data_IF_620878288813
#
_entry.id   IF_620878288813
#
_cell.length_a   1.000
_cell.length_b   1.000
_cell.length_c   1.000
_cell.angle_alpha   90.00
_cell.angle_beta   90.00
_cell.angle_gamma   90.00
#
_symmetry.space_group_name_H-M   'P 1'
#
loop_
_entity.id
_entity.type
_entity.pdbx_description
1 polymer ?
#
# COMPACT_ATOMS: atom_id res chain seq x y z
N UNK A 1 -11.23 -22.32 9.78
CA UNK A 1 -11.33 -23.15 8.23
C UNK A 1 -12.52 -24.26 8.61
N UNK A 2 -13.63 -24.24 8.46
CA UNK A 2 -14.45 -25.43 7.97
C UNK A 2 -14.13 -25.93 6.88
N UNK A 3 -13.13 -26.53 6.67
CA UNK A 3 -13.40 -27.49 5.61
C UNK A 3 -13.62 -28.75 5.98
N UNK A 4 -14.97 -29.36 5.39
CA UNK A 4 -15.60 -30.95 5.30
C UNK A 4 -14.92 -31.66 4.68
N UNK A 5 -13.90 -32.14 5.62
CA UNK A 5 -12.44 -33.16 5.27
C UNK A 5 -13.29 -34.58 4.67
N UNK A 6 -14.64 -34.93 4.83
CA UNK A 6 -14.94 -35.93 4.48
C UNK A 6 -15.16 -35.89 2.57
N UNK A 7 -15.36 -34.57 2.25
CA UNK A 7 -15.74 -34.40 0.70
C UNK A 7 -14.27 -34.25 0.02
N UNK A 8 -13.02 -34.41 0.80
CA UNK A 8 -11.92 -34.60 0.06
C UNK A 8 -11.40 -35.80 -0.88
N UNK A 9 -10.91 -36.00 -1.75
CA UNK A 9 -10.33 -37.26 -2.26
C UNK A 9 -9.31 -37.67 -1.49
N UNK A 10 -8.14 -38.48 -1.88
CA UNK A 10 -7.20 -39.12 -1.20
C UNK A 10 -5.95 -38.55 -1.25
N UNK A 11 -5.78 -37.77 -2.81
CA UNK A 11 -4.70 -36.77 -3.04
C UNK A 11 -4.67 -35.92 -2.05
N UNK A 12 -5.99 -35.47 -2.12
CA UNK A 12 -5.94 -33.45 -1.29
C UNK A 12 -6.16 -34.46 0.12
N UNK A 13 -6.31 -35.38 0.69
CA UNK A 13 -5.75 -35.99 2.16
C UNK A 13 -4.79 -35.64 2.24
N UNK A 14 -3.48 -36.54 1.78
CA UNK A 14 -2.50 -36.63 1.66
C UNK A 14 -1.86 -35.32 1.60
N UNK A 15 -2.06 -34.52 0.46
CA UNK A 15 -1.88 -33.02 0.58
C UNK A 15 -1.88 -32.08 2.08
N UNK A 16 -3.09 -32.40 2.75
CA UNK A 16 -3.27 -32.13 3.54
C UNK A 16 -2.18 -32.20 4.78
N UNK A 17 -3.06 -33.52 5.12
CA UNK A 17 -1.23 -33.67 6.31
C UNK A 17 -0.09 -33.72 5.54
N UNK A 18 0.63 -33.58 5.07
CA UNK A 18 1.53 -33.07 4.62
C UNK A 18 1.54 -31.74 4.70
N UNK A 19 0.83 -30.65 4.37
CA UNK A 19 1.12 -29.41 4.56
C UNK A 19 0.94 -29.12 5.68
N UNK A 20 0.52 -29.72 6.77
CA UNK A 20 0.35 -28.94 7.84
C UNK A 20 1.20 -29.96 9.18
N UNK A 21 2.00 -30.95 8.31
CA UNK A 21 2.33 -32.06 9.43
C UNK A 21 1.56 -32.74 10.61
N UNK A 22 0.69 -32.87 9.73
CA UNK A 22 -0.34 -33.82 10.65
C UNK A 22 -0.02 -35.20 11.04
N UNK A 23 0.87 -36.33 10.15
CA UNK A 23 1.15 -37.18 10.23
C UNK A 23 2.28 -37.16 9.49
N UNK A 24 3.27 -38.08 10.26
CA UNK A 24 4.46 -38.34 9.24
C UNK A 24 3.78 -39.16 8.03
N UNK A 25 4.65 -39.16 6.87
CA UNK A 25 4.23 -39.54 5.06
C UNK A 25 4.32 -41.39 5.61
N UNK A 26 5.19 -41.79 6.24
CA UNK A 26 5.72 -42.90 6.41
C UNK A 26 4.55 -44.14 7.07
N UNK A 27 4.06 -43.17 7.82
CA UNK A 27 2.53 -43.99 8.74
C UNK A 27 1.28 -43.51 7.96
N UNK A 28 1.29 -43.08 6.79
CA UNK A 28 -0.09 -43.30 5.68
C UNK A 28 -0.07 -44.31 5.41
N UNK A 29 0.66 -44.95 5.27
CA UNK A 29 0.74 -46.03 4.08
C UNK A 29 0.11 -47.09 4.82
N UNK A 30 -0.28 -47.40 6.00
CA UNK A 30 -1.23 -48.36 6.10
C UNK A 30 -2.39 -47.72 6.71
N UNK A 31 -2.86 -46.73 6.82
CA UNK A 31 -4.16 -46.23 7.12
C UNK A 31 -5.30 -45.96 6.10
N UNK A 32 -6.30 -46.59 6.64
CA UNK A 32 -7.91 -46.14 5.43
C UNK A 32 -7.94 -45.26 5.64
N UNK A 33 -8.57 -44.50 4.36
CA UNK A 33 -9.28 -43.73 4.48
C UNK A 33 -10.17 -42.83 5.59
N UNK A 34 -10.88 -43.46 5.98
CA UNK A 34 -11.67 -43.03 7.38
C UNK A 34 -10.72 -42.91 8.09
N UNK A 35 -9.36 -43.28 8.67
CA UNK A 35 -8.37 -42.97 9.27
C UNK A 35 -7.65 -42.00 9.61
N UNK A 36 -7.70 -41.62 8.03
CA UNK A 36 -6.90 -40.58 7.82
C UNK A 36 -7.39 -39.36 8.02
N UNK A 37 -9.17 -39.24 7.85
CA UNK A 37 -10.17 -38.04 7.94
C UNK A 37 -9.76 -37.96 9.59
N UNK A 38 -10.48 -38.98 10.48
CA UNK A 38 -10.66 -38.50 11.58
C UNK A 38 -8.86 -38.18 12.52
N UNK A 39 -7.72 -38.72 11.91
CA UNK A 39 -7.13 -37.72 12.76
C UNK A 39 -6.61 -36.79 12.27
N UNK A 40 -7.27 -36.03 10.99
CA UNK A 40 -7.00 -34.40 10.86
C UNK A 40 -8.77 -33.61 11.31
N UNK A 41 -9.55 -34.61 11.42
CA UNK A 41 -10.70 -34.26 12.35
C UNK A 41 -10.28 -33.59 13.94
N UNK A 42 -9.27 -34.79 14.36
CA UNK A 42 -8.78 -34.35 15.82
C UNK A 42 -7.87 -33.34 16.19
N UNK A 43 -6.77 -32.96 14.95
CA UNK A 43 -5.89 -32.26 14.93
C UNK A 43 -6.93 -31.05 14.57
N UNK A 44 -7.67 -30.72 13.60
CA UNK A 44 -8.38 -29.61 13.96
C UNK A 44 -8.82 -29.12 14.89
N UNK A 45 -9.40 -29.95 15.75
CA UNK A 45 -10.26 -29.83 16.71
C UNK A 45 -9.22 -28.90 18.24
N UNK A 46 -7.91 -29.42 17.74
CA UNK A 46 -7.06 -29.54 18.98
C UNK A 46 -6.32 -28.20 18.67
N UNK A 47 -6.44 -27.62 17.46
CA UNK A 47 -5.93 -26.64 16.89
C UNK A 47 -6.70 -25.01 17.08
N UNK A 48 -8.23 -25.27 17.32
CA UNK A 48 -9.64 -24.92 17.24
C UNK A 48 -9.11 -24.17 19.10
N UNK A 49 -9.19 -25.61 19.82
CA UNK A 49 -8.84 -25.24 21.26
C UNK A 49 -7.68 -24.36 21.97
N UNK A 50 -6.65 -24.97 21.25
CA UNK A 50 -5.89 -23.62 21.51
C UNK A 50 -5.52 -22.31 21.05
N UNK A 51 -6.44 -22.38 19.82
CA UNK A 51 -6.90 -20.69 20.10
C UNK A 51 -7.73 -20.28 20.86
N UNK A 52 -8.69 -21.04 21.21
CA UNK A 52 -9.82 -20.57 22.25
C UNK A 52 -9.00 -20.20 23.51
N UNK A 53 -8.30 -21.18 24.10
CA UNK A 53 -7.39 -20.75 25.28
C UNK A 53 -6.33 -19.63 24.77
N UNK A 54 -5.71 -19.54 23.77
CA UNK A 54 -5.01 -18.06 24.02
C UNK A 54 -5.91 -16.83 23.88
N UNK A 55 -7.40 -16.81 23.25
CA UNK A 55 -7.84 -15.58 23.28
C UNK A 55 -8.24 -14.90 24.82
N UNK A 56 -8.37 -15.90 26.24
CA UNK A 56 -8.81 -16.04 27.14
C UNK A 56 -7.62 -15.76 28.01
N UNK A 57 -6.43 -15.37 27.95
CA UNK A 57 -5.70 -14.69 28.51
C UNK A 57 -4.70 -13.32 28.52
N UNK A 58 -5.41 -12.80 27.51
CA UNK A 58 -5.25 -11.16 27.78
C UNK A 58 -6.28 -10.37 28.66
N UNK A 59 -5.79 -9.78 29.49
CA UNK A 59 -7.46 -9.36 30.43
C UNK A 59 -7.62 -7.55 29.80
N UNK A 60 -6.83 -7.22 29.18
CA UNK A 60 -7.62 -6.01 28.42
C UNK A 60 -8.18 -5.66 27.15
N UNK A 61 -8.90 -6.98 26.84
CA UNK A 61 -10.09 -7.11 25.58
C UNK A 61 -11.53 -7.06 26.37
N UNK A 62 -11.99 -5.90 26.82
CA UNK A 62 -12.92 -5.78 27.14
C UNK A 62 -14.02 -5.92 25.93
N UNK A 63 -15.23 -6.85 25.97
CA UNK A 63 -15.96 -7.22 24.89
C UNK A 63 -16.95 -6.15 24.87
N UNK A 64 -16.70 -6.03 23.24
CA UNK A 64 -17.37 -5.19 22.67
C UNK A 64 -18.40 -6.25 22.16
N UNK A 65 -20.25 -5.82 22.42
CA UNK A 65 -21.47 -6.19 22.18
C UNK A 65 -21.85 -6.05 20.57
N UNK A 66 -21.21 -6.61 19.95
CA UNK A 66 -21.98 -6.42 18.59
C UNK A 66 -23.51 -6.72 18.57
N UNK A 67 -23.78 -5.42 18.46
CA UNK A 67 -25.71 -5.95 18.43
C UNK A 67 -26.05 -5.57 16.51
N UNK A 68 -26.55 -6.86 16.37
CA UNK A 68 -27.32 -7.19 15.33
C UNK A 68 -28.40 -6.15 14.70
N UNK A 69 -27.51 -6.00 13.19
CA UNK A 69 -28.74 -4.66 13.05
C UNK A 69 -30.58 -5.38 12.37
N UNK A 70 -31.15 -4.43 13.30
CA UNK A 70 -32.60 -5.10 12.83
C UNK A 70 -32.97 -4.22 12.09
N UNK A 71 -33.62 -4.81 11.41
CA UNK A 71 -35.08 -4.55 10.23
C UNK A 71 -34.70 -3.04 9.58
N UNK A 72 -35.17 -2.59 8.44
CA UNK A 72 -34.82 -1.34 7.76
C UNK A 72 -36.10 -0.51 8.03
N UNK A 73 -36.75 0.19 8.53
CA UNK A 73 -37.41 1.30 8.45
C UNK A 73 -37.29 1.88 7.58
N UNK A 74 -38.01 2.07 6.86
CA UNK A 74 -38.45 3.46 6.05
C UNK A 74 -37.97 5.04 5.89
N UNK A 75 -37.43 5.11 5.11
CA UNK A 75 -36.68 6.68 5.03
C UNK A 75 -38.16 8.02 5.47
N UNK A 76 -38.19 9.11 5.92
CA UNK A 76 -39.43 9.96 6.39
C UNK A 76 -39.05 11.03 4.60
N UNK A 77 -39.85 11.68 4.23
CA UNK A 77 -39.16 12.49 3.17
C UNK A 77 -39.55 14.34 4.14
N UNK A 78 -38.45 14.41 2.96
CA UNK A 78 -37.15 16.16 3.67
C UNK A 78 -38.64 17.14 3.12
N UNK A 79 -38.75 17.56 4.28
CA UNK A 79 -39.91 18.60 3.96
C UNK A 79 -39.10 20.05 3.86
N UNK A 80 -38.97 20.44 3.00
CA UNK A 80 -38.06 21.76 2.51
C UNK A 80 -39.23 22.83 3.76
N UNK A 81 -37.85 23.42 4.42
CA UNK A 81 -38.53 24.58 4.99
C UNK A 81 -37.79 25.85 4.41
N UNK A 82 -37.88 26.93 4.03
CA UNK A 82 -37.68 27.84 3.78
C UNK A 82 -37.42 28.54 5.09
N UNK A 83 -36.25 28.92 5.71
CA UNK A 83 -35.82 29.89 6.58
C UNK A 83 -34.87 31.05 6.17
N UNK A 84 -35.51 32.38 6.29
CA UNK A 84 -35.02 33.30 6.01
C UNK A 84 -33.93 33.78 6.94
N UNK A 85 -32.12 34.18 6.30
CA UNK A 85 -31.16 34.66 6.81
C UNK A 85 -31.29 35.85 7.70
N UNK A 86 -31.10 36.14 8.88
CA UNK A 86 -31.39 37.61 9.42
C UNK A 86 -29.56 38.43 8.91
N UNK A 87 -30.15 39.47 8.11
CA UNK A 87 -29.47 40.63 7.55
C UNK A 87 -28.85 41.16 9.15
N UNK A 88 -27.49 41.04 9.30
CA UNK A 88 -26.27 41.48 9.84
C UNK A 88 -25.94 42.89 9.69
N UNK A 89 -26.45 43.78 9.77
CA UNK A 89 -26.28 45.17 9.81
C UNK A 89 -24.71 45.85 10.28
N UNK A 90 -23.53 45.69 9.31
CA UNK A 90 -22.40 46.49 9.96
C UNK A 90 -22.59 47.80 9.50
N UNK A 91 -22.31 48.90 10.79
CA UNK A 91 -21.86 50.23 10.39
C UNK A 91 -20.67 49.93 10.03
N UNK A 92 -20.12 50.83 8.86
CA UNK A 92 -19.16 51.13 8.77
C UNK A 92 -17.99 53.08 9.73
N UNK A 93 -17.62 52.16 10.62
CA UNK A 93 -17.02 53.35 11.14
C UNK A 93 -15.31 53.28 10.29
N UNK A 94 -15.25 54.24 9.39
CA UNK A 94 -14.13 54.81 9.19
C UNK A 94 -13.16 55.87 9.97
N UNK A 95 -12.15 54.74 10.78
CA UNK A 95 -10.91 55.58 10.96
C UNK A 95 -9.78 54.88 10.67
N UNK A 96 -9.39 55.68 9.60
CA UNK A 96 -8.27 55.26 8.82
C UNK A 96 -6.76 55.58 9.49
N UNK A 97 -6.20 54.97 10.44
CA UNK A 97 -4.30 55.02 10.25
C UNK A 97 -3.82 56.28 9.87
N UNK A 98 -3.05 57.20 10.35
CA UNK A 98 -2.61 58.36 9.54
C UNK A 98 -1.59 58.14 8.88
N UNK A 99 -1.31 58.38 7.76
CA UNK A 99 -0.72 58.65 6.77
C UNK A 99 0.45 59.09 7.47
N UNK A 100 1.80 58.32 6.87
CA UNK A 100 3.18 58.84 7.55
C UNK A 100 3.41 59.79 6.15
N UNK A 101 4.05 61.31 6.86
CA UNK A 101 4.13 62.32 5.67
C UNK A 101 5.40 61.92 5.29
N UNK A 102 5.80 61.32 3.98
CA UNK A 102 7.33 61.59 3.15
C UNK A 102 7.34 62.78 3.64
N UNK A 103 7.98 62.93 3.85
CA UNK A 103 9.59 64.57 3.30
C UNK A 103 10.32 63.40 1.93
N UNK A 104 9.64 63.79 0.89
CA UNK A 104 9.78 64.07 -0.51
C UNK A 104 11.36 64.77 -0.77
N UNK A 105 12.28 64.50 -0.19
CA UNK A 105 13.66 65.59 -0.56
C UNK A 105 14.18 64.53 -1.74
N UNK A 106 13.89 65.94 -3.09
CA UNK A 106 14.54 65.44 -4.07
C UNK A 106 15.62 64.31 -3.79
N UNK A 107 16.21 63.61 -4.03
CA UNK A 107 17.68 62.71 -4.48
C UNK A 107 17.58 63.07 -5.90
N UNK A 108 18.83 64.49 -5.66
CA UNK A 108 19.68 64.34 -6.79
C UNK A 108 20.06 62.98 -7.71
N UNK A 109 20.32 62.50 -8.93
CA UNK A 109 20.57 61.29 -9.50
C UNK A 109 22.31 61.18 -8.82
N UNK A 110 21.69 59.85 -8.72
CA UNK A 110 23.19 59.26 -7.87
C UNK A 110 24.03 58.95 -8.33
N UNK A 111 25.31 59.32 -7.55
CA UNK A 111 26.70 59.06 -8.15
C UNK A 111 27.37 57.98 -8.18
N UNK A 112 27.62 57.24 -8.63
CA UNK A 112 28.10 56.32 -8.90
C UNK A 112 28.86 55.24 -7.56
N UNK A 113 28.04 54.52 -6.65
CA UNK A 113 28.73 53.70 -5.54
C UNK A 113 30.18 53.78 -5.57
N UNK A 114 30.85 53.96 -4.50
CA UNK A 114 32.70 54.17 -4.42
C UNK A 114 33.14 52.19 -4.23
N UNK A 115 34.16 51.78 -4.44
CA UNK A 115 34.31 50.72 -4.50
C UNK A 115 34.42 49.46 -3.25
N UNK A 116 34.38 50.57 -2.12
CA UNK A 116 33.79 50.05 -0.38
C UNK A 116 32.35 49.94 -0.47
N UNK A 117 31.56 50.98 -0.79
CA UNK A 117 29.93 50.55 -0.97
C UNK A 117 29.58 49.48 -1.58
N UNK A 118 30.03 48.74 -2.47
CA UNK A 118 30.21 48.05 -3.77
C UNK A 118 30.21 46.33 -2.74
N UNK A 119 31.04 46.40 -1.93
CA UNK A 119 31.64 45.56 -0.79
C UNK A 119 31.19 45.06 -0.02
N UNK A 120 30.07 46.04 1.05
CA UNK A 120 29.23 46.16 1.72
C UNK A 120 27.89 45.70 1.08
N UNK A 121 27.85 46.23 0.02
CA UNK A 121 26.18 45.60 -0.24
C UNK A 121 26.08 43.98 -0.80
N UNK A 122 27.35 43.80 -1.53
CA UNK A 122 27.49 42.38 -1.76
C UNK A 122 27.56 41.55 -0.82
N UNK A 123 27.75 41.98 0.40
CA UNK A 123 28.25 40.84 1.74
C UNK A 123 26.71 40.91 2.31
N UNK A 124 26.22 41.75 2.33
CA UNK A 124 24.70 42.14 2.98
C UNK A 124 23.84 41.33 1.87
N UNK A 125 23.56 41.08 0.96
CA UNK A 125 23.04 40.25 -0.53
C UNK A 125 22.97 39.27 0.47
N UNK A 126 24.57 38.34 0.18
CA UNK A 126 25.06 37.21 0.45
C UNK A 126 24.80 36.65 2.12
N UNK A 127 24.85 37.69 2.74
CA UNK A 127 24.12 37.25 4.66
C UNK A 127 22.54 37.32 4.63
N UNK A 128 21.46 37.82 3.71
CA UNK A 128 20.30 38.19 3.49
C UNK A 128 20.23 36.22 2.62
N UNK A 129 20.46 36.13 1.61
CA UNK A 129 20.66 34.20 0.90
C UNK A 129 21.00 33.33 1.83
N UNK A 130 21.67 33.60 2.28
CA UNK A 130 22.51 32.52 3.56
C UNK A 130 21.49 32.14 4.44
N UNK A 131 20.97 33.53 4.72
CA UNK A 131 20.03 33.56 6.42
C UNK A 131 18.24 33.09 5.19
N UNK A 132 18.20 33.01 4.43
CA UNK A 132 16.67 32.55 3.57
C UNK A 132 17.10 30.53 3.42
N UNK A 133 18.42 30.77 3.16
CA UNK A 133 18.58 29.04 2.68
C UNK A 133 19.12 28.46 4.24
N UNK A 134 19.37 28.75 4.85
CA UNK A 134 18.96 28.28 6.84
C UNK A 134 17.65 28.30 6.77
N UNK A 135 16.71 29.49 6.68
CA UNK A 135 15.08 29.65 7.20
C UNK A 135 14.22 28.08 5.89
N UNK A 136 14.62 28.32 5.01
CA UNK A 136 14.20 26.82 4.11
C UNK A 136 14.57 25.61 4.33
N UNK A 137 16.12 25.40 4.61
CA UNK A 137 16.87 24.30 5.56
C UNK A 137 15.89 23.61 6.64
N UNK A 138 15.64 24.72 7.72
CA UNK A 138 14.96 24.04 9.06
C UNK A 138 13.79 24.05 8.59
N UNK A 139 12.39 24.41 8.12
CA UNK A 139 11.56 24.15 7.26
C UNK A 139 11.76 23.10 6.76
N UNK A 140 12.68 22.92 5.94
CA UNK A 140 12.66 21.45 5.27
C UNK A 140 12.57 20.28 6.49
N UNK A 141 13.88 20.44 7.19
CA UNK A 141 13.73 19.38 8.05
C UNK A 141 12.73 19.29 9.49
N UNK A 142 12.11 20.08 9.41
CA UNK A 142 10.51 20.23 10.32
C UNK A 142 9.55 19.40 9.92
N UNK A 143 9.53 19.84 8.43
CA UNK A 143 8.72 18.78 7.72
C UNK A 143 9.18 17.53 7.47
N UNK A 144 10.31 17.16 7.02
CA UNK A 144 10.78 15.69 7.22
C UNK A 144 10.55 14.88 8.41
N UNK A 145 10.59 15.98 9.49
CA UNK A 145 10.33 14.88 10.90
C UNK A 145 9.00 14.65 11.24
N UNK A 146 7.83 15.80 10.99
CA UNK A 146 6.57 15.55 10.56
C UNK A 146 6.34 14.39 10.05
N UNK A 147 6.54 14.34 8.54
CA UNK A 147 6.64 13.59 7.76
C UNK A 147 6.64 12.17 8.46
N UNK A 148 7.82 11.77 9.03
CA UNK A 148 8.44 10.46 9.95
C UNK A 148 7.51 9.95 11.04
N UNK A 149 6.73 10.89 11.60
CA UNK A 149 5.44 10.52 12.39
C UNK A 149 4.22 9.87 11.73
N UNK A 150 4.10 11.00 10.85
CA UNK A 150 2.96 10.31 9.73
C UNK A 150 3.16 8.93 9.09
N UNK A 151 4.42 8.82 8.74
CA UNK A 151 4.73 7.38 8.08
C UNK A 151 4.94 6.39 9.38
N UNK A 152 4.97 6.78 10.50
CA UNK A 152 5.18 5.46 11.47
C UNK A 152 3.95 5.50 11.98
N UNK A 153 2.61 6.41 12.60
CA UNK A 153 1.49 5.86 12.78
C UNK A 153 0.37 5.75 11.44
N UNK A 154 0.49 6.03 10.22
CA UNK A 154 -0.29 5.61 9.34
C UNK A 154 -1.44 7.03 9.10
N UNK A 155 -1.01 8.34 9.76
CA UNK A 155 -2.48 8.57 10.25
C UNK A 155 -1.90 10.35 9.68
N UNK A 156 -2.32 10.78 8.50
CA UNK A 156 -1.94 11.70 7.96
C UNK A 156 -3.08 13.30 7.72
N UNK A 157 -2.21 14.64 7.39
CA UNK A 157 -2.90 15.60 7.33
C UNK A 157 -4.03 15.52 6.22
N UNK A 158 -5.42 16.36 6.17
CA UNK A 158 -5.65 16.64 5.09
C UNK A 158 -5.26 17.12 3.90
N UNK A 159 -5.36 16.59 2.16
CA UNK A 159 -4.80 16.72 1.31
C UNK A 159 -5.76 17.27 0.28
N UNK A 160 -5.22 18.28 -0.20
CA UNK A 160 -6.28 18.36 -1.79
C UNK A 160 -6.71 17.90 -2.95
N UNK A 161 -5.75 16.90 -3.12
CA UNK A 161 -5.86 15.92 -3.96
C UNK A 161 -5.85 14.29 -3.33
N UNK A 162 -6.96 13.74 -3.32
CA UNK A 162 -6.58 12.02 -2.81
C UNK A 162 -7.46 11.14 -3.64
N UNK A 163 -6.16 9.89 -4.40
CA UNK A 163 -6.97 9.35 -5.05
C UNK A 163 -7.00 7.80 -4.19
N UNK A 164 -7.73 6.98 -4.70
CA UNK A 164 -7.44 5.54 -4.50
C UNK A 164 -7.64 4.96 -5.41
N UNK A 165 -6.71 3.93 -5.53
CA UNK A 165 -6.41 2.47 -6.31
C UNK A 165 -6.74 1.35 -5.51
N UNK A 166 -7.39 0.26 -6.38
CA UNK A 166 -7.47 -0.99 -5.23
C UNK A 166 -6.65 -1.66 -6.46
N UNK A 167 -7.48 -3.01 -6.49
CA UNK A 167 -6.15 -4.47 -6.22
C UNK A 167 -6.13 -4.28 -7.70
N UNK A 168 -4.59 -4.53 -7.65
CA UNK A 168 -3.53 -4.95 -9.30
C UNK A 168 -3.01 -6.49 -9.38
N UNK A 169 -3.56 -7.49 -8.97
CA UNK A 169 -2.87 -8.56 -8.92
C UNK A 169 -1.76 -8.69 -10.16
N UNK A 170 -0.76 -8.54 -9.90
CA UNK A 170 0.27 -8.53 -10.65
C UNK A 170 -0.15 -8.13 -12.29
N UNK A 171 -0.79 -7.54 -12.64
CA UNK A 171 -1.67 -6.88 -13.89
C UNK A 171 -1.13 -5.68 -13.94
N UNK A 172 0.37 -5.44 -14.88
CA UNK A 172 0.70 -4.07 -15.47
C UNK A 172 0.20 -3.03 -16.38
N UNK A 173 -0.74 -3.79 -17.02
CA UNK A 173 -1.60 -3.09 -17.67
C UNK A 173 -2.57 -2.00 -17.30
N UNK A 174 -2.87 -2.96 -16.13
CA UNK A 174 -4.46 -2.21 -15.32
C UNK A 174 -3.89 -1.49 -14.43
N UNK A 175 -2.51 -1.86 -13.95
CA UNK A 175 -1.78 -0.56 -13.03
C UNK A 175 -1.65 0.69 -13.94
N UNK A 176 -1.01 0.66 -14.90
CA UNK A 176 -0.92 1.85 -15.89
C UNK A 176 -1.99 2.55 -15.96
N UNK A 177 -2.87 1.70 -16.52
CA UNK A 177 -4.37 2.08 -16.86
C UNK A 177 -4.59 3.22 -15.25
N UNK A 178 -4.88 2.58 -14.30
CA UNK A 178 -5.18 3.26 -13.16
C UNK A 178 -4.27 4.58 -13.00
N UNK A 179 -2.84 4.58 -12.82
CA UNK A 179 -2.10 5.46 -12.83
C UNK A 179 -2.75 6.87 -13.48
N UNK A 180 -2.97 6.43 -15.06
CA UNK A 180 -3.39 7.31 -16.02
C UNK A 180 -5.01 8.15 -15.47
N UNK A 181 -5.16 7.38 -15.25
CA UNK A 181 -7.09 7.65 -14.81
C UNK A 181 -6.77 8.61 -13.48
N UNK A 182 -6.33 8.04 -13.01
CA UNK A 182 -5.66 8.88 -11.68
C UNK A 182 -4.62 10.04 -11.77
N UNK A 183 -4.69 10.52 -13.65
CA UNK A 183 -3.54 11.53 -13.86
C UNK A 183 -1.99 11.81 -12.88
N UNK A 184 -1.81 10.74 -12.63
CA UNK A 184 -0.09 10.95 -11.94
C UNK A 184 0.94 10.29 -12.81
N UNK A 185 0.65 9.85 -14.45
CA UNK A 185 1.79 9.81 -14.93
C UNK A 185 1.54 9.81 -16.21
N UNK A 186 2.00 10.24 -17.11
CA UNK A 186 1.94 10.51 -18.63
C UNK A 186 1.17 9.43 -19.39
N UNK A 187 0.19 9.71 -19.99
CA UNK A 187 -0.75 9.13 -20.83
C UNK A 187 -0.64 8.21 -22.11
N UNK A 188 0.57 8.71 -22.46
CA UNK A 188 1.66 7.85 -22.94
C UNK A 188 2.44 6.56 -22.75
N UNK A 189 2.84 6.02 -21.72
CA UNK A 189 3.08 5.21 -20.64
C UNK A 189 2.39 3.57 -21.36
N UNK A 190 3.48 2.50 -21.88
CA UNK A 190 2.77 1.34 -22.06
C UNK A 190 4.17 0.53 -21.45
N UNK A 191 3.62 -0.60 -21.17
CA UNK A 191 4.59 -1.51 -20.98
C UNK A 191 5.99 -1.71 -21.80
N UNK A 192 5.55 -1.50 -22.85
CA UNK A 192 6.82 -1.11 -23.96
C UNK A 192 7.77 0.45 -23.64
N UNK A 193 7.63 1.00 -22.68
CA UNK A 193 8.37 2.03 -22.58
C UNK A 193 8.16 2.84 -20.98
N UNK A 194 8.25 1.58 -20.31
CA UNK A 194 7.64 1.78 -18.94
C UNK A 194 9.36 1.99 -18.39
N UNK A 195 10.46 1.95 -18.84
CA UNK A 195 11.43 3.26 -18.34
C UNK A 195 10.97 5.05 -18.07
N UNK A 196 9.97 5.25 -19.10
CA UNK A 196 10.38 6.48 -19.27
C UNK A 196 8.64 7.34 -18.22
N UNK A 197 8.11 6.30 -17.18
CA UNK A 197 7.16 6.41 -16.16
C UNK A 197 8.02 7.08 -15.40
N UNK A 198 7.53 8.63 -15.35
CA UNK A 198 7.47 9.77 -14.27
C UNK A 198 6.04 9.75 -13.32
N UNK A 199 6.38 11.01 -12.04
CA UNK A 199 5.39 11.57 -12.01
C UNK A 199 4.96 12.48 -12.41
N UNK A 200 3.47 12.56 -12.77
CA UNK A 200 2.99 14.33 -13.48
C UNK A 200 2.01 15.04 -12.40
N UNK A 201 1.47 13.68 -11.23
CA UNK A 201 0.39 14.24 -10.04
C UNK A 201 0.98 15.65 -9.32
N UNK A 202 1.99 16.26 -9.39
CA UNK A 202 2.37 17.58 -8.49
C UNK A 202 1.73 16.99 -7.09
N UNK A 203 1.13 17.75 -6.28
CA UNK A 203 0.66 17.74 -4.85
C UNK A 203 0.08 16.54 -4.36
N UNK A 204 -1.06 15.73 -5.60
CA UNK A 204 -1.69 14.85 -5.68
C UNK A 204 -1.17 13.30 -4.76
N UNK A 205 -2.04 13.09 -3.99
CA UNK A 205 -1.72 11.57 -2.69
C UNK A 205 -2.41 10.62 -3.26
N UNK A 206 -2.12 9.31 -3.49
CA UNK A 206 -2.35 8.43 -4.49
C UNK A 206 -2.28 7.24 -3.02
N UNK A 207 -3.24 6.45 -2.80
CA UNK A 207 -3.58 5.36 -1.83
C UNK A 207 -3.76 3.72 -2.48
N UNK A 208 -2.67 3.18 -3.07
CA UNK A 208 -2.90 1.88 -3.54
C UNK A 208 -2.83 0.88 -2.43
N UNK A 209 -4.40 0.44 -2.60
CA UNK A 209 -5.22 -0.23 -1.22
C UNK A 209 -4.20 -1.72 -0.70
N UNK A 210 -3.59 -2.28 -1.41
CA UNK A 210 -3.06 -3.53 -1.32
C UNK A 210 -3.43 -4.42 -2.54
N UNK A 211 -2.94 -5.94 -2.19
CA UNK A 211 -3.19 -6.45 -3.69
C UNK A 211 -2.54 -6.28 -4.97
N UNK A 212 -1.41 -5.87 -4.79
CA UNK A 212 -0.55 -6.13 -5.87
C UNK A 212 0.38 -6.79 -6.49
N UNK A 213 -0.03 -7.92 -6.08
CA UNK A 213 0.66 -9.10 -6.67
C UNK A 213 -0.15 -10.10 -7.07
N UNK A 214 -0.24 -11.64 -7.21
CA UNK A 214 -0.74 -12.96 -7.75
C UNK A 214 -1.21 -12.60 -8.78
N UNK A 215 -1.33 -13.06 -10.03
CA UNK A 215 -2.05 -12.87 -11.01
C UNK A 215 -3.21 -13.95 -11.66
N UNK A 216 -2.91 -15.13 -10.88
CA UNK A 216 -3.67 -16.24 -10.99
C UNK A 216 -4.90 -15.87 -10.43
N UNK A 217 -5.84 -16.18 -11.52
CA UNK A 217 -7.41 -16.81 -11.21
C UNK A 217 -7.90 -18.05 -11.64
N UNK A 218 -7.79 -18.61 -10.62
CA UNK A 218 -8.45 -20.22 -10.72
C UNK A 218 -9.53 -20.37 -10.64
N UNK A 219 -10.47 -20.86 -11.35
CA UNK A 219 -11.79 -21.09 -11.19
C UNK A 219 -12.54 -21.50 -10.42
N UNK A 220 -11.93 -22.23 -9.56
CA UNK A 220 -11.88 -22.96 -8.84
C UNK A 220 -10.51 -22.94 -7.52
N UNK A 221 -11.35 -22.23 -6.59
CA UNK A 221 -10.45 -22.10 -5.28
C UNK A 221 -9.75 -23.18 -4.78
N UNK A 222 -10.09 -24.67 -5.07
CA UNK A 222 -9.18 -26.15 -4.92
C UNK A 222 -8.28 -25.85 -5.63
N UNK A 223 -8.50 -25.58 -6.76
CA UNK A 223 -7.34 -25.91 -8.18
C UNK A 223 -6.54 -24.44 -8.18
N UNK A 224 -5.56 -24.46 -7.37
CA UNK A 224 -4.18 -23.53 -7.24
C UNK A 224 -3.48 -23.21 -8.71
N UNK A 225 -3.07 -22.34 -8.81
CA UNK A 225 -1.99 -22.13 -10.10
C UNK A 225 -0.80 -22.76 -9.79
N UNK A 226 -0.51 -23.32 -8.65
CA UNK A 226 0.88 -23.99 -8.22
C UNK A 226 0.63 -25.56 -8.88
N UNK A 227 1.09 -25.38 -10.13
CA UNK A 227 1.02 -27.17 -10.47
C UNK A 227 0.43 -27.07 -11.78
N UNK A 228 -0.29 -26.12 -12.02
CA UNK A 228 -1.56 -25.89 -13.63
C UNK A 228 -1.26 -24.93 -14.04
N UNK A 229 -0.33 -25.08 -14.82
CA UNK A 229 0.34 -23.58 -15.90
C UNK A 229 -1.28 -23.35 -17.43
N UNK A 230 -2.24 -24.25 -17.40
CA UNK A 230 -3.08 -23.95 -18.22
C UNK A 230 -4.02 -22.94 -18.19
N UNK A 231 -4.01 -22.46 -16.79
CA UNK A 231 -5.46 -22.17 -16.15
C UNK A 231 -4.84 -20.35 -16.17
N UNK A 232 -4.02 -19.89 -16.45
CA UNK A 232 -3.60 -18.62 -16.03
C UNK A 232 -3.56 -17.79 -17.68
N UNK A 233 -4.25 -17.59 -17.96
CA UNK A 233 -4.68 -16.58 -19.06
C UNK A 233 -3.42 -15.24 -19.18
N UNK A 234 -2.61 -15.08 -20.27
CA UNK A 234 -1.79 -13.90 -20.02
C UNK A 234 -0.88 -13.74 -18.91
N UNK A 235 -0.39 -14.79 -18.47
CA UNK A 235 0.77 -14.57 -17.47
C UNK A 235 2.07 -13.68 -17.64
N UNK A 236 2.17 -12.77 -16.87
CA UNK A 236 3.15 -11.69 -17.23
C UNK A 236 4.29 -11.91 -16.56
N UNK A 237 4.72 -11.95 -14.96
CA UNK A 237 5.53 -11.90 -14.37
C UNK A 237 6.11 -10.75 -13.49
N UNK A 238 4.98 -10.00 -13.39
CA UNK A 238 5.15 -8.71 -13.25
C UNK A 238 5.65 -7.76 -11.84
N UNK A 239 5.32 -8.93 -10.71
CA UNK A 239 4.43 -8.45 -9.51
C UNK A 239 6.09 -7.00 -9.03
N UNK A 240 7.39 -7.73 -9.50
CA UNK A 240 8.29 -6.72 -9.06
C UNK A 240 8.68 -5.82 -9.51
N UNK A 241 8.00 -5.35 -10.89
CA UNK A 241 7.88 -3.98 -11.31
C UNK A 241 6.58 -3.27 -11.13
N UNK A 242 5.70 -3.85 -11.17
CA UNK A 242 4.74 -2.99 -10.03
C UNK A 242 5.11 -2.59 -9.07
N UNK A 243 5.88 -3.77 -8.05
CA UNK A 243 6.44 -3.04 -6.74
C UNK A 243 7.52 -1.81 -7.18
N UNK A 244 8.14 -2.10 -7.83
CA UNK A 244 9.11 -0.67 -7.85
C UNK A 244 8.87 0.69 -8.56
N UNK A 245 7.30 0.44 -9.47
CA UNK A 245 6.65 1.71 -10.41
C UNK A 245 6.29 2.35 -9.34
N UNK A 246 5.00 1.91 -8.09
CA UNK A 246 5.18 2.49 -7.05
C UNK A 246 5.81 3.03 -6.08
N UNK A 247 7.19 2.22 -5.88
CA UNK A 247 8.18 2.82 -5.14
C UNK A 247 8.92 4.02 -5.73
N UNK A 248 9.03 4.26 -7.15
CA UNK A 248 9.69 5.20 -8.04
C UNK A 248 8.83 6.28 -7.84
N UNK A 249 7.68 6.05 -7.93
CA UNK A 249 6.36 6.99 -8.13
C UNK A 249 6.56 7.90 -6.85
N UNK A 250 6.32 7.04 -5.53
CA UNK A 250 6.52 7.93 -4.21
C UNK A 250 7.27 8.54 -3.93
N UNK A 251 9.16 7.94 -4.33
CA UNK A 251 10.15 8.72 -4.41
C UNK A 251 9.78 10.17 -4.86
N UNK A 252 9.93 10.31 -6.53
CA UNK A 252 9.36 11.43 -7.24
C UNK A 252 8.22 12.86 -6.63
N UNK A 253 7.30 11.79 -5.96
CA UNK A 253 5.78 12.47 -5.97
C UNK A 253 6.36 13.51 -4.53
N UNK A 254 6.94 12.69 -3.60
CA UNK A 254 7.51 13.38 -2.11
C UNK A 254 8.08 14.96 -2.67
N UNK A 255 9.12 14.85 -3.49
CA UNK A 255 9.74 16.24 -4.17
C UNK A 255 8.80 17.26 -5.09
N UNK A 256 7.58 16.82 -5.07
CA UNK A 256 6.67 17.29 -5.67
C UNK A 256 5.47 17.89 -4.75
N UNK A 257 5.62 17.16 -3.30
CA UNK A 257 4.41 17.43 -2.61
C UNK A 257 3.59 16.54 -2.23
N UNK A 258 3.77 15.97 -3.26
CA UNK A 258 2.66 14.68 -3.38
C UNK A 258 3.05 13.19 -2.28
N UNK A 259 2.24 12.48 -2.68
CA UNK A 259 3.00 10.82 -2.03
C UNK A 259 1.77 9.79 -2.53
N UNK A 260 2.90 8.35 -2.92
CA UNK A 260 1.87 7.27 -3.28
C UNK A 260 2.31 6.06 -1.88
N UNK A 261 1.60 5.84 -1.32
CA UNK A 261 1.09 5.19 -0.14
C UNK A 261 0.42 3.95 -0.63
N UNK A 262 1.24 2.52 -0.14
CA UNK A 262 0.81 1.61 -0.34
C UNK A 262 0.32 1.02 0.95
N UNK A 263 -0.84 -0.39 0.92
CA UNK A 263 -1.33 -0.84 1.94
C UNK A 263 -0.79 -2.39 1.74
N UNK A 264 -0.88 -3.51 2.84
CA UNK A 264 -0.64 -4.78 2.78
C UNK A 264 -2.15 -4.87 2.09
N UNK A 265 -2.43 -6.15 1.47
CA UNK A 265 -3.57 -6.93 1.31
C UNK A 265 -3.77 -8.38 1.75
N UNK A 266 -4.59 -9.25 1.62
CA UNK A 266 -4.41 -10.54 1.76
C UNK A 266 -3.43 -11.60 1.28
N UNK A 267 -3.35 -10.49 -0.38
CA UNK A 267 -2.45 -11.69 -1.23
C UNK A 267 -0.77 -11.58 -0.81
N UNK A 268 -0.38 -10.03 -0.11
CA UNK A 268 0.71 -9.62 0.07
C UNK A 268 1.08 -11.00 1.55
N UNK A 269 -0.17 -10.67 2.33
CA UNK A 269 0.27 -11.45 3.62
C UNK A 269 0.27 -13.24 3.04
N UNK A 270 -0.28 -13.87 2.35
CA UNK A 270 -0.61 -15.21 1.92
C UNK A 270 0.86 -15.60 1.63
N UNK A 271 1.32 -14.59 0.39
CA UNK A 271 2.69 -15.16 0.30
C UNK A 271 3.99 -15.02 1.60
N UNK A 272 3.70 -13.85 2.28
CA UNK A 272 4.13 -14.22 3.64
C UNK A 272 3.67 -15.43 3.99
N UNK A 273 2.99 -16.38 4.43
CA UNK A 273 2.37 -17.30 4.63
C UNK A 273 3.17 -18.58 3.98
N UNK A 274 3.60 -18.35 2.57
CA UNK A 274 3.50 -19.23 1.83
C UNK A 274 2.23 -19.96 1.11
N UNK A 275 1.49 -19.37 1.61
CA UNK A 275 0.52 -19.61 0.46
C UNK A 275 0.16 -18.82 -1.29
N UNK A 276 0.81 -19.98 -1.61
CA UNK A 276 1.05 -19.33 -3.64
C UNK A 276 -0.07 -19.78 -4.43
N UNK A 277 -1.75 -20.19 -3.70
CA UNK A 277 -2.80 -20.70 -4.75
C UNK A 277 -2.49 -19.52 -6.09
N UNK A 278 -2.74 -18.13 -5.66
CA UNK A 278 -3.01 -17.13 -6.50
C UNK A 278 -1.54 -16.63 -7.64
N UNK A 279 -0.53 -17.39 -7.53
CA UNK A 279 0.68 -17.18 -7.90
C UNK A 279 0.63 -17.98 -9.34
N UNK A 280 0.94 -17.04 -9.93
CA UNK A 280 0.90 -17.74 -11.52
C UNK A 280 2.47 -17.97 -11.97
N UNK A 281 3.08 -19.36 -12.69
CA UNK A 281 4.03 -19.96 -13.24
C UNK A 281 5.24 -18.62 -13.29
N UNK A 282 4.43 -17.67 -14.28
CA UNK A 282 6.37 -16.83 -14.47
C UNK A 282 6.33 -15.44 -13.26
N UNK A 283 5.24 -15.58 -12.30
CA UNK A 283 5.62 -15.00 -11.10
C UNK A 283 6.38 -15.78 -9.91
N UNK A 284 6.68 -16.87 -10.40
CA UNK A 284 7.82 -17.61 -9.68
C UNK A 284 8.87 -17.33 -9.85
N UNK A 285 9.12 -17.38 -11.72
CA UNK A 285 10.30 -17.26 -12.21
C UNK A 285 10.74 -15.88 -12.35
N UNK A 286 9.97 -14.55 -11.55
CA UNK A 286 10.64 -13.32 -11.31
C UNK A 286 12.03 -13.10 -10.16
N UNK A 287 12.11 -14.16 -9.38
CA UNK A 287 12.99 -14.58 -8.34
C UNK A 287 14.02 -15.03 -8.83
N UNK A 288 13.94 -16.12 -10.06
CA UNK A 288 14.82 -16.67 -10.72
C UNK A 288 15.95 -15.97 -11.44
N UNK A 289 17.38 -16.28 -11.47
CA UNK A 289 18.28 -15.93 -11.84
C UNK A 289 18.30 -16.03 -13.74
N UNK A 290 18.72 -14.98 -14.41
CA UNK A 290 17.78 -15.31 -15.89
C UNK A 290 18.84 -16.37 -16.66
N UNK A 291 20.20 -16.98 -16.01
CA UNK A 291 20.64 -18.12 -16.68
C UNK A 291 19.89 -19.55 -16.48
N UNK A 292 18.72 -19.48 -15.39
CA UNK A 292 18.33 -20.77 -14.26
C UNK A 292 16.59 -21.24 -15.09
N UNK A 293 16.33 -19.69 -15.71
CA UNK A 293 14.44 -19.65 -16.14
C UNK A 293 14.12 -20.51 -16.73
N UNK A 294 15.42 -21.88 -17.41
CA UNK A 294 14.90 -23.03 -18.42
C UNK A 294 14.21 -23.74 -18.06
N UNK A 295 14.22 -24.42 -16.87
CA UNK A 295 13.73 -25.08 -15.50
C UNK A 295 12.32 -24.62 -15.33
N UNK A 296 10.91 -26.17 -15.88
CA UNK A 296 9.85 -25.70 -15.74
C UNK A 296 9.49 -25.71 -13.94
N UNK A 297 10.01 -27.74 -13.63
CA UNK A 297 9.83 -27.80 -12.26
C UNK A 297 10.97 -27.78 -11.34
N UNK A 298 10.50 -27.73 -9.93
CA UNK A 298 11.65 -28.44 -8.88
C UNK A 298 11.79 -29.89 -9.06
N UNK A 299 12.56 -30.58 -8.59
CA UNK A 299 12.40 -32.16 -8.79
C UNK A 299 11.66 -32.78 -7.82
N UNK A 300 11.07 -31.48 -6.95
CA UNK A 300 9.84 -32.55 -5.93
C UNK A 300 8.11 -31.35 -6.67
N UNK A 301 8.01 -31.15 -8.06
CA UNK A 301 7.36 -31.27 -8.98
C UNK A 301 6.64 -29.41 -8.33
N UNK A 302 6.50 -29.09 -8.12
CA UNK A 302 6.91 -27.59 -7.74
C UNK A 302 6.96 -26.81 -8.91
N UNK A 303 6.32 -25.56 -9.13
CA UNK A 303 7.01 -24.43 -10.43
C UNK A 303 8.24 -24.38 -10.14
N UNK A 304 9.02 -23.97 -10.77
CA UNK A 304 10.35 -23.42 -11.12
C UNK A 304 10.50 -22.26 -10.67
N UNK A 305 11.51 -22.00 -8.89
CA UNK A 305 11.18 -20.50 -8.51
C UNK A 305 10.27 -20.49 -7.75
N UNK A 306 9.58 -21.24 -7.15
CA UNK A 306 8.66 -21.52 -5.97
C UNK A 306 10.01 -21.35 -4.85
N UNK A 307 11.13 -21.88 -4.42
CA UNK A 307 11.79 -21.64 -3.33
C UNK A 307 12.53 -20.18 -3.31
N UNK A 308 12.87 -19.82 -4.23
CA UNK A 308 13.50 -18.17 -5.05
C UNK A 308 12.00 -17.75 -4.19
N UNK A 309 10.78 -17.57 -4.65
CA UNK A 309 9.87 -16.61 -3.99
C UNK A 309 9.77 -17.17 -2.98
N UNK A 310 9.65 -17.68 -1.90
CA UNK A 310 9.76 -18.29 -0.80
C UNK A 310 10.51 -17.62 0.16
N UNK A 311 12.01 -17.52 -0.68
CA UNK A 311 12.98 -16.94 0.33
C UNK A 311 12.66 -15.53 0.16
N UNK A 312 12.24 -14.71 -0.57
CA UNK A 312 12.42 -13.52 -0.27
C UNK A 312 10.74 -12.91 -0.21
N UNK A 313 9.98 -13.89 0.34
CA UNK A 313 8.69 -13.31 0.92
C UNK A 313 8.51 -14.11 2.33
N UNK A 314 9.14 -14.84 2.66
CA UNK A 314 9.34 -15.59 4.54
C UNK A 314 9.67 -14.29 5.28
N UNK A 315 9.10 -14.69 6.56
CA UNK A 315 9.73 -13.42 7.30
C UNK A 315 10.89 -13.32 7.72
N UNK A 316 11.30 -12.23 7.70
CA UNK A 316 12.84 -11.87 7.60
C UNK A 316 13.39 -11.36 5.71
N UNK A 317 12.68 -12.22 5.24
CA UNK A 317 12.75 -12.35 3.22
C UNK A 317 12.91 -10.56 2.61
N UNK A 318 13.36 -10.10 2.13
CA UNK A 318 14.18 -8.89 1.73
C UNK A 318 12.39 -8.24 1.24
N UNK A 319 11.51 -8.83 0.64
CA UNK A 319 9.90 -8.24 -0.01
C UNK A 319 8.94 -7.98 1.85
N UNK A 320 9.15 -9.43 2.75
CA UNK A 320 8.64 -9.54 3.58
C UNK A 320 8.91 -7.85 4.55
N UNK A 321 10.32 -7.59 4.40
CA UNK A 321 10.51 -6.43 5.42
C UNK A 321 10.55 -5.00 4.92
N UNK A 322 10.26 -5.22 3.28
CA UNK A 322 9.76 -4.23 2.54
C UNK A 322 8.09 -4.00 2.79
N UNK A 323 6.88 -4.65 2.84
CA UNK A 323 5.91 -4.53 3.53
C UNK A 323 5.95 -4.13 5.31
N UNK A 324 6.88 -4.83 5.68
CA UNK A 324 6.51 -4.54 7.31
C UNK A 324 6.92 -2.74 7.61
N UNK A 325 7.97 -2.44 6.55
CA UNK A 325 8.14 -0.69 6.80
C UNK A 325 8.03 -0.31 5.99
N UNK A 326 7.49 -0.41 5.14
CA UNK A 326 7.08 0.79 3.80
C UNK A 326 5.25 0.27 3.64
N UNK A 327 4.67 -0.86 3.99
CA UNK A 327 3.28 -1.04 4.02
C UNK A 327 2.34 -0.42 5.10
N UNK A 328 1.12 -0.04 5.08
CA UNK A 328 -0.07 -0.12 6.06
C UNK A 328 -1.09 -1.18 6.29
N UNK A 329 -1.64 -1.75 6.83
CA UNK A 329 -2.52 -2.08 7.37
C UNK A 329 -4.36 -1.39 7.17
N UNK A 330 -3.56 -0.31 7.62
CA UNK A 330 -4.59 0.68 7.85
C UNK A 330 -4.25 2.00 7.94
N UNK A 331 -4.67 2.97 6.97
CA UNK A 331 -4.32 4.29 6.40
C UNK A 331 -4.99 5.60 6.93
N UNK A 332 -4.98 6.33 7.43
CA UNK A 332 -6.21 7.70 7.87
C UNK A 332 -5.43 8.79 6.61
N UNK A 333 -6.23 9.59 6.00
CA UNK A 333 -5.57 10.64 5.41
C UNK A 333 -6.87 11.94 5.60
N UNK A 334 -6.69 12.64 6.46
CA UNK A 334 -8.06 13.61 6.55
C UNK A 334 -8.80 12.87 7.63
N UNK A 335 -9.65 13.00 6.61
CA UNK A 335 -10.88 11.91 7.35
C UNK A 335 -11.07 10.87 6.66
N UNK A 336 -10.49 10.08 5.54
CA UNK A 336 -11.16 9.08 4.90
C UNK A 336 -10.10 7.90 5.60
N UNK A 337 -10.74 7.13 5.91
CA UNK A 337 -10.50 5.96 6.03
C UNK A 337 -9.60 4.66 5.16
N UNK A 338 -8.54 4.18 4.91
CA UNK A 338 -8.61 3.13 4.32
C UNK A 338 -8.23 1.93 4.87
N UNK A 339 -8.87 0.90 4.17
CA UNK A 339 -8.79 -0.43 4.88
C UNK A 339 -8.37 -1.40 3.35
N UNK A 340 -7.77 -2.36 3.37
CA UNK A 340 -7.87 -3.61 2.69
C UNK A 340 -8.85 -4.32 2.97
#
# INVERSE_FOLDING_TARGET
MNIDVSKLDDKQLILLCKKYNIIELSKLSGLTRNQVIQIIEKWCAQKQDKYKSQSQTDPNIKSIKVTEPSSVKKTPKLRQRRGSAPQVNVKNNKAGPPKPTVNTRERRMSEPLTPQEKVVAKDDSKLKQQYQESQVNVQKQLHDKNMQKYDSLGIYPPVKRLVAIGDLHGDLRVTLIALKLAKVIPDNIWPNNIQDIKWTGGDTWVVQLGDQIDRCRPENWVNNCVGDTDEVVEDEGNNMMIIQIFQKLDAQARVAGGRVLGMVGNHELMNVDRDYRYVSPKEFLEFVPPNERGRKKTDDGLPYGYYHRMKVFERGGNIAKHYALQKKSVLLVGKNLFVH
#
